data_IF_549657218725
#
_entry.id   IF_549657218725
#
_cell.length_a   1.000
_cell.length_b   1.000
_cell.length_c   1.000
_cell.angle_alpha   90.00
_cell.angle_beta   90.00
_cell.angle_gamma   90.00
#
_symmetry.space_group_name_H-M   'P 1'
#
loop_
_entity.id
_entity.type
_entity.pdbx_description
1 polymer ?
#
# COMPACT_ATOMS: atom_id res chain seq x y z
N UNK A 1 1.33 -1.02 1.20
CA UNK A 1 0.32 -0.93 0.75
C UNK A 1 -0.05 -2.55 -0.13
N UNK A 2 -1.18 -3.41 0.59
CA UNK A 2 -1.51 -4.15 -0.38
C UNK A 2 -2.56 -4.42 -0.92
N UNK A 3 -2.70 -5.27 -2.04
CA UNK A 3 -4.15 -5.57 -2.46
C UNK A 3 -4.56 -6.62 -2.53
N UNK A 4 -5.90 -7.44 -2.34
CA UNK A 4 -6.36 -8.42 -2.85
C UNK A 4 -7.78 -8.16 -4.01
N UNK A 5 -7.05 -8.82 -5.00
CA UNK A 5 -8.69 -9.50 -6.47
C UNK A 5 -9.43 -10.63 -5.91
N UNK A 6 -10.36 -10.38 -6.07
CA UNK A 6 -11.34 -11.50 -6.06
C UNK A 6 -11.12 -12.85 -6.16
N UNK A 7 -10.82 -14.14 -5.08
CA UNK A 7 -10.23 -15.31 -5.28
C UNK A 7 -8.77 -15.17 -6.01
N UNK A 8 -8.27 -14.35 -5.72
CA UNK A 8 -6.57 -14.08 -5.69
C UNK A 8 -5.82 -13.52 -4.51
N UNK A 9 -4.84 -14.11 -3.94
CA UNK A 9 -4.19 -13.92 -2.42
C UNK A 9 -3.74 -12.58 -2.59
N UNK A 10 -3.26 -12.07 -1.57
CA UNK A 10 -2.01 -10.84 -0.93
C UNK A 10 -1.33 -10.67 -2.00
N UNK A 11 -1.24 -9.39 -2.62
CA UNK A 11 -0.35 -8.75 -3.79
C UNK A 11 0.15 -7.58 -2.58
N UNK A 12 1.45 -7.36 -2.49
CA UNK A 12 2.35 -6.78 -1.69
C UNK A 12 2.72 -5.37 -3.15
N UNK A 13 2.41 -4.03 -2.60
CA UNK A 13 2.92 -3.14 -4.00
C UNK A 13 3.61 -2.56 -3.73
N UNK A 14 3.86 -1.63 -2.52
CA UNK A 14 4.24 -0.67 -2.10
C UNK A 14 5.00 -0.36 -0.63
N UNK A 15 6.11 0.11 -0.45
CA UNK A 15 6.61 0.21 1.16
C UNK A 15 6.94 1.67 1.23
N UNK A 16 6.88 2.30 2.17
CA UNK A 16 7.45 3.84 2.57
C UNK A 16 8.02 3.11 4.44
N UNK A 17 9.45 3.93 4.29
CA UNK A 17 10.14 3.93 5.80
C UNK A 17 9.15 5.25 6.51
N UNK A 18 9.40 5.06 7.94
CA UNK A 18 8.95 6.46 9.08
C UNK A 18 9.73 7.98 8.64
N UNK A 19 11.03 7.81 7.99
CA UNK A 19 11.44 8.76 7.51
C UNK A 19 11.57 9.40 5.71
N UNK A 20 10.56 8.75 5.28
CA UNK A 20 10.68 8.70 3.44
C UNK A 20 12.13 8.38 2.78
N UNK A 21 12.79 7.55 3.68
CA UNK A 21 13.90 7.20 2.92
C UNK A 21 14.38 6.08 2.62
N UNK A 22 13.72 5.20 2.93
CA UNK A 22 13.49 3.41 2.14
C UNK A 22 11.75 3.84 1.68
N UNK A 23 11.92 3.38 0.11
CA UNK A 23 10.62 3.17 -0.61
C UNK A 23 10.88 2.32 -1.48
N UNK A 24 10.02 1.49 -1.64
CA UNK A 24 10.45 0.20 -2.55
C UNK A 24 8.38 0.00 -3.27
N UNK A 25 8.89 -0.37 -4.41
CA UNK A 25 7.48 -0.62 -5.13
C UNK A 25 7.37 -2.05 -5.95
N UNK A 26 6.62 -3.08 -5.88
CA UNK A 26 6.40 -4.03 -6.66
C UNK A 26 6.72 -4.12 -8.51
N UNK A 27 6.87 -4.63 -9.14
CA UNK A 27 6.97 -4.63 -10.43
C UNK A 27 5.94 -4.28 -11.34
N UNK A 28 4.65 -4.69 -10.24
CA UNK A 28 3.53 -4.80 -11.63
C UNK A 28 2.74 -3.35 -11.27
N UNK A 29 3.64 -2.17 -10.10
CA UNK A 29 3.16 -1.29 -10.31
C UNK A 29 3.85 0.08 -10.29
N UNK A 30 5.35 -0.31 -10.51
CA UNK A 30 6.33 0.61 -10.34
C UNK A 30 6.33 1.39 -11.67
N UNK A 31 6.19 2.44 -11.29
CA UNK A 31 6.28 3.69 -12.35
C UNK A 31 5.11 4.15 -13.00
N UNK A 32 3.96 3.49 -12.38
CA UNK A 32 2.71 3.90 -12.44
C UNK A 32 1.68 4.38 -10.79
N UNK A 33 2.32 3.61 -9.94
CA UNK A 33 1.99 4.23 -8.24
C UNK A 33 3.05 5.11 -7.78
N UNK A 34 2.56 5.54 -6.78
CA UNK A 34 3.75 6.39 -6.60
C UNK A 34 2.87 6.69 -4.66
N UNK A 35 3.91 6.34 -3.47
CA UNK A 35 3.87 5.78 -2.33
C UNK A 35 4.16 7.47 -1.72
N UNK A 36 3.29 7.89 -0.89
CA UNK A 36 4.07 9.20 -0.26
C UNK A 36 3.58 8.95 1.65
N UNK A 37 3.99 10.12 2.31
CA UNK A 37 3.76 10.29 3.49
C UNK A 37 3.72 11.51 4.05
N UNK A 38 2.37 12.02 4.80
CA UNK A 38 2.75 13.79 5.48
C UNK A 38 2.90 12.96 7.01
N UNK A 39 4.24 13.12 7.51
CA UNK A 39 3.76 13.13 9.55
C UNK A 39 3.30 13.65 10.45
N UNK A 40 3.21 15.06 9.56
CA UNK A 40 2.49 16.08 10.72
C UNK A 40 1.16 15.95 10.24
N UNK A 41 0.69 15.10 9.24
CA UNK A 41 -1.01 14.66 9.52
C UNK A 41 -1.37 13.46 9.71
N UNK A 42 -0.21 12.57 10.14
CA UNK A 42 -0.40 11.27 10.10
C UNK A 42 -0.74 10.26 9.03
N UNK A 43 -0.65 10.67 8.16
CA UNK A 43 -1.22 9.91 6.97
C UNK A 43 -0.20 9.33 6.00
N UNK A 44 -0.67 8.20 4.91
CA UNK A 44 0.23 8.11 3.80
C UNK A 44 -0.90 7.81 2.88
N UNK A 45 -0.24 7.58 1.58
CA UNK A 45 -1.25 8.11 0.52
C UNK A 45 -0.13 7.31 -0.53
N UNK A 46 -1.10 6.87 -1.35
CA UNK A 46 -1.00 5.79 -2.67
C UNK A 46 -1.66 6.29 -3.53
N UNK A 47 -0.81 7.26 -5.07
CA UNK A 47 -1.38 8.10 -5.92
C UNK A 47 -0.91 7.05 -6.45
N UNK A 48 -2.43 6.63 -7.80
CA UNK A 48 -2.74 5.34 -8.36
C UNK A 48 -3.16 5.80 -9.80
N UNK A 49 -1.55 5.59 -11.10
CA UNK A 49 -1.95 6.47 -12.25
C UNK A 49 -1.98 5.36 -12.96
N UNK A 50 -2.57 5.60 -13.96
CA UNK A 50 -2.67 4.76 -15.22
C UNK A 50 -3.44 2.88 -15.00
N UNK A 51 -4.57 3.51 -14.44
CA UNK A 51 -5.49 2.01 -13.93
C UNK A 51 -5.57 1.40 -14.74
N UNK A 52 -5.50 0.27 -14.53
CA UNK A 52 -5.61 -0.88 -15.30
C UNK A 52 -7.48 -2.03 -14.79
N UNK A 53 -7.52 -2.79 -16.07
CA UNK A 53 -8.74 -3.42 -15.34
C UNK A 53 -7.86 -4.34 -14.34
N UNK A 54 -7.11 -4.77 -14.11
CA UNK A 54 -6.21 -5.57 -13.64
C UNK A 54 -5.82 -5.18 -12.18
N UNK A 55 -5.84 -3.99 -12.14
CA UNK A 55 -5.71 -3.19 -10.48
C UNK A 55 -7.35 -3.05 -10.27
N UNK A 56 -8.30 -3.53 -10.31
CA UNK A 56 -9.44 -3.68 -9.56
C UNK A 56 -9.37 -4.72 -8.71
N UNK A 57 -9.42 -4.40 -7.37
CA UNK A 57 -9.15 -5.15 -6.04
C UNK A 57 -9.56 -4.52 -4.61
N UNK A 58 -9.26 -4.86 -3.83
CA UNK A 58 -9.55 -4.20 -2.31
C UNK A 58 -8.10 -3.91 -1.75
N UNK A 59 -7.80 -3.01 -1.49
CA UNK A 59 -6.79 -2.35 -1.31
C UNK A 59 -6.69 -1.70 0.18
N UNK A 60 -5.52 -2.52 0.41
CA UNK A 60 -4.99 -2.01 2.12
C UNK A 60 -3.42 -1.26 2.52
N UNK A 61 -3.84 -0.55 3.31
CA UNK A 61 -3.04 -0.07 4.19
C UNK A 61 -2.64 -0.50 5.34
N UNK A 62 -1.17 -0.82 5.54
CA UNK A 62 -0.61 -1.63 6.72
C UNK A 62 0.32 -1.04 6.99
N UNK A 63 0.60 -0.45 8.98
CA UNK A 63 1.93 -0.40 9.43
C UNK A 63 2.11 -1.82 9.77
N UNK A 64 3.64 -0.94 10.31
CA UNK A 64 4.50 -2.29 11.25
C UNK A 64 4.06 -1.49 12.80
N UNK A 65 3.82 -3.43 13.36
CA UNK A 65 3.14 -2.49 15.01
C UNK A 65 5.11 -2.53 15.15
N UNK A 66 5.43 -2.00 16.03
CA UNK A 66 6.69 -1.80 16.63
C UNK A 66 7.00 -2.31 18.05
N UNK A 67 5.53 -2.15 18.84
CA UNK A 67 5.52 -2.60 19.77
C UNK A 67 4.03 -3.07 20.58
N UNK A 68 4.44 -4.05 20.98
CA UNK A 68 5.22 -4.98 21.35
C UNK A 68 5.53 -5.81 19.23
N UNK A 69 6.52 -6.45 20.02
CA UNK A 69 7.17 -7.11 18.32
C UNK A 69 5.96 -7.86 17.32
N UNK A 70 6.07 -7.65 16.43
CA UNK A 70 5.20 -8.26 15.65
C UNK A 70 4.16 -8.04 15.14
N UNK A 71 4.14 -8.69 13.59
CA UNK A 71 2.93 -8.18 12.77
C UNK A 71 2.52 -6.81 12.47
N UNK A 72 1.35 -7.14 11.29
CA UNK A 72 1.37 -5.56 10.79
C UNK A 72 -0.29 -5.40 11.19
N UNK A 73 -0.54 -3.58 11.02
CA UNK A 73 -2.12 -3.22 11.71
C UNK A 73 -2.31 -2.87 10.32
N UNK A 74 -3.56 -3.43 10.39
CA UNK A 74 -3.99 -3.36 8.90
C UNK A 74 -5.62 -2.04 9.23
N UNK A 75 -5.99 -1.80 7.68
CA UNK A 75 -6.83 -1.10 7.73
C UNK A 75 -8.02 -1.23 7.53
N UNK A 76 -9.25 -0.90 7.08
CA UNK A 76 -10.19 -1.89 6.81
C UNK A 76 -10.23 -2.17 5.14
N UNK A 77 -9.27 -1.45 4.60
CA UNK A 77 -9.28 -1.41 2.80
C UNK A 77 -10.29 -1.04 2.22
N UNK A 78 -10.14 -0.72 1.15
CA UNK A 78 -11.46 0.41 -0.38
C UNK A 78 -11.32 -0.04 -1.42
N UNK A 79 -12.20 -0.48 -2.11
CA UNK A 79 -12.63 -1.14 -3.49
C UNK A 79 -12.19 -0.53 -4.35
N UNK A 80 -11.31 -0.42 -5.14
CA UNK A 80 -11.17 0.15 -6.22
C UNK A 80 -11.00 -0.55 -7.93
N UNK A 81 -12.58 0.08 -8.60
CA UNK A 81 -12.61 -0.65 -9.32
C UNK A 81 -12.64 -0.22 -10.73
#
# INVERSE_FOLDING_TARGET
WVRQASGKGLEWLSYISSGSTTIYYSDSVKGRFIISRDNGLNSVYLQMNSLRVEDTAMYYCARRNQWPEGGWIWGQGTLVT
#
